data_IF_809495363105
#
_entry.id   IF_809495363105
#
_cell.length_a   1.000
_cell.length_b   1.000
_cell.length_c   1.000
_cell.angle_alpha   90.00
_cell.angle_beta   90.00
_cell.angle_gamma   90.00
#
_symmetry.space_group_name_H-M   'P 1'
#
loop_
_entity.id
_entity.type
_entity.pdbx_description
1 polymer ?
#
# COMPACT_ATOMS: atom_id res chain seq x y z
N UNK A 1 -7.66 23.44 25.00
CA UNK A 1 -7.00 22.49 24.12
C UNK A 1 -7.72 22.29 23.03
N UNK A 2 -7.24 22.79 21.27
CA UNK A 2 -7.60 22.90 20.24
C UNK A 2 -8.31 21.09 19.55
N UNK A 3 -9.53 21.73 19.58
CA UNK A 3 -10.58 20.85 18.91
C UNK A 3 -10.55 20.59 17.20
N UNK A 4 -10.79 19.87 16.92
CA UNK A 4 -10.89 19.27 15.28
C UNK A 4 -12.70 18.73 14.93
N UNK A 5 -12.63 19.39 13.65
CA UNK A 5 -13.91 18.74 13.26
C UNK A 5 -13.18 17.34 12.44
N UNK A 6 -14.19 16.62 12.23
CA UNK A 6 -13.94 15.38 11.12
C UNK A 6 -13.68 16.30 9.43
N UNK A 7 -14.04 17.25 9.42
CA UNK A 7 -13.90 18.06 7.69
C UNK A 7 -12.50 18.34 7.64
N UNK A 8 -11.94 18.76 9.27
CA UNK A 8 -10.57 19.25 9.44
C UNK A 8 -9.67 18.15 8.98
N UNK A 9 -9.87 17.30 10.15
CA UNK A 9 -8.99 15.87 10.13
C UNK A 9 -9.05 15.13 8.76
N UNK A 10 -10.24 14.94 8.39
CA UNK A 10 -10.15 14.58 6.54
C UNK A 10 -8.97 15.23 5.37
N UNK A 11 -9.22 16.65 5.53
CA UNK A 11 -8.75 17.48 4.94
C UNK A 11 -7.19 17.22 5.40
N UNK A 12 -6.64 17.37 6.46
CA UNK A 12 -5.47 17.32 7.43
C UNK A 12 -4.74 16.11 7.07
N UNK A 13 -5.70 15.23 6.91
CA UNK A 13 -4.92 13.59 6.26
C UNK A 13 -5.25 13.07 5.05
N UNK A 14 -6.05 13.98 4.30
CA UNK A 14 -5.88 14.03 2.99
C UNK A 14 -6.58 11.64 2.62
N UNK A 15 -7.91 11.92 3.33
CA UNK A 15 -8.82 10.68 3.58
C UNK A 15 -10.10 11.19 3.76
N UNK A 16 -10.90 10.22 3.55
CA UNK A 16 -12.51 10.95 3.19
C UNK A 16 -13.28 10.77 5.03
N UNK A 17 -14.07 11.64 5.25
CA UNK A 17 -14.60 11.64 6.47
C UNK A 17 -15.01 10.28 6.87
N UNK A 18 -15.31 9.44 5.97
CA UNK A 18 -15.97 7.94 5.91
C UNK A 18 -14.79 7.04 6.26
N UNK A 19 -13.31 7.18 6.07
CA UNK A 19 -12.48 6.01 6.80
C UNK A 19 -12.59 6.88 8.17
N UNK A 20 -12.11 8.38 8.59
CA UNK A 20 -12.32 8.34 10.18
C UNK A 20 -13.36 7.67 10.77
N UNK A 21 -14.86 7.69 10.40
CA UNK A 21 -16.14 6.98 11.20
C UNK A 21 -15.51 5.41 11.16
N UNK A 22 -14.74 4.71 9.94
CA UNK A 22 -14.77 3.39 10.15
C UNK A 22 -13.64 3.20 11.49
N UNK A 23 -12.75 4.08 11.15
CA UNK A 23 -11.66 3.96 12.14
C UNK A 23 -12.38 4.40 13.74
N UNK A 24 -12.92 5.10 13.88
CA UNK A 24 -13.82 5.33 15.35
C UNK A 24 -14.52 4.19 15.27
N UNK A 25 -15.42 3.62 14.66
CA UNK A 25 -15.87 2.11 14.90
C UNK A 25 -15.22 0.93 15.21
N UNK A 26 -13.77 0.37 14.81
CA UNK A 26 -12.89 0.12 15.49
C UNK A 26 -12.42 0.82 16.72
N UNK A 27 -12.75 1.52 17.14
CA UNK A 27 -12.04 1.85 18.59
C UNK A 27 -10.85 2.07 18.29
N UNK A 28 -10.53 3.37 17.03
CA UNK A 28 -9.44 3.34 17.01
C UNK A 28 -9.57 5.07 17.15
N UNK A 29 -10.42 5.57 16.94
CA UNK A 29 -10.51 7.11 17.62
C UNK A 29 -11.90 6.56 18.70
N UNK A 30 -12.01 8.34 19.35
CA UNK A 30 -13.30 8.00 20.39
C UNK A 30 -13.45 9.82 20.56
N UNK A 31 -13.91 10.47 19.72
CA UNK A 31 -14.59 11.64 19.53
C UNK A 31 -15.36 12.27 20.95
N UNK A 32 -15.06 13.45 21.52
CA UNK A 32 -15.98 13.95 21.98
C UNK A 32 -17.49 14.61 21.24
N UNK A 33 -18.73 14.41 22.27
CA UNK A 33 -19.62 15.62 21.49
C UNK A 33 -20.16 16.74 22.07
N UNK A 34 -20.20 17.33 21.29
CA UNK A 34 -20.56 19.17 21.59
C UNK A 34 -21.96 19.20 21.30
N UNK A 35 -22.31 20.54 21.77
CA UNK A 35 -23.49 21.38 20.96
C UNK A 35 -24.80 20.56 21.33
N UNK A 36 -25.72 20.98 21.17
CA UNK A 36 -27.49 20.86 21.79
C UNK A 36 -27.69 19.70 21.20
N UNK A 37 -27.99 18.39 21.98
CA UNK A 37 -28.41 17.20 21.83
C UNK A 37 -26.78 16.45 21.39
N UNK A 38 -25.83 16.54 21.78
CA UNK A 38 -24.76 16.07 20.84
C UNK A 38 -24.26 15.50 19.31
N UNK A 39 -25.14 16.79 18.91
CA UNK A 39 -25.01 16.08 17.29
C UNK A 39 -23.74 16.59 16.78
N UNK A 40 -22.63 17.33 16.84
CA UNK A 40 -21.15 17.43 17.05
C UNK A 40 -20.48 17.01 17.48
N UNK A 41 -19.55 16.28 16.57
CA UNK A 41 -18.28 15.58 17.04
C UNK A 41 -17.08 16.59 17.02
N UNK A 42 -16.04 16.07 18.02
CA UNK A 42 -15.51 17.04 17.74
C UNK A 42 -13.61 16.10 18.28
N UNK A 43 -12.54 16.39 17.55
CA UNK A 43 -11.52 15.67 18.26
C UNK A 43 -10.46 16.18 18.71
N UNK A 44 -10.13 15.44 19.58
CA UNK A 44 -9.27 16.51 20.55
C UNK A 44 -7.47 16.15 19.89
N UNK A 45 -6.59 17.19 20.35
CA UNK A 45 -5.19 16.94 19.59
C UNK A 45 -4.79 15.51 20.09
N UNK A 46 -4.98 14.75 21.22
CA UNK A 46 -4.91 13.22 21.09
C UNK A 46 -5.84 12.59 20.47
N UNK A 47 -6.76 12.78 19.63
CA UNK A 47 -7.78 12.02 18.37
C UNK A 47 -6.49 12.19 17.55
N UNK A 48 -6.34 13.64 17.30
CA UNK A 48 -5.75 13.69 16.35
C UNK A 48 -4.10 12.94 15.77
N UNK A 49 -3.55 12.75 17.35
CA UNK A 49 -2.49 12.50 16.98
C UNK A 49 -2.66 10.59 17.26
N UNK A 50 -3.83 10.07 17.43
CA UNK A 50 -4.13 8.64 17.18
C UNK A 50 -4.46 8.69 16.09
N UNK A 51 -5.31 9.59 15.02
CA UNK A 51 -5.21 9.27 14.02
C UNK A 51 -4.11 9.05 12.80
N UNK A 52 -2.83 9.95 13.32
CA UNK A 52 -1.42 9.56 12.45
C UNK A 52 -1.24 8.86 12.76
N UNK A 53 -1.03 8.05 14.04
CA UNK A 53 -0.35 6.62 14.13
C UNK A 53 -1.30 5.64 12.99
N UNK A 54 -2.76 5.45 13.63
CA UNK A 54 -3.63 4.76 12.73
C UNK A 54 -3.12 4.35 11.38
N UNK A 55 -2.85 5.58 10.89
CA UNK A 55 -2.59 6.21 9.68
C UNK A 55 -1.27 4.98 8.89
N UNK A 56 -0.22 5.33 9.70
CA UNK A 56 0.94 5.43 9.73
C UNK A 56 1.28 3.81 10.13
N UNK A 57 0.57 3.11 10.77
CA UNK A 57 0.50 1.81 11.00
C UNK A 57 -0.05 1.04 9.72
N UNK A 58 -1.19 1.69 9.37
CA UNK A 58 -1.99 1.21 7.86
C UNK A 58 -0.94 0.78 6.73
N UNK A 59 -0.32 2.17 6.75
CA UNK A 59 0.85 2.35 5.57
C UNK A 59 2.30 0.73 5.72
N UNK A 60 2.36 0.82 6.82
CA UNK A 60 3.28 -0.28 7.61
C UNK A 60 2.75 -1.55 6.89
N UNK A 61 1.29 -1.69 6.77
CA UNK A 61 0.82 -2.96 6.36
C UNK A 61 0.15 -3.87 7.54
N UNK A 62 0.08 -3.04 8.69
CA UNK A 62 -0.65 -3.31 9.93
C UNK A 62 -1.99 -3.72 9.90
N UNK A 63 -2.04 -4.72 10.65
CA UNK A 63 -3.59 -4.83 10.91
C UNK A 63 -4.66 -3.81 12.38
N UNK A 64 -5.89 -3.74 11.60
CA UNK A 64 -6.10 -2.81 12.60
C UNK A 64 -6.46 -3.29 14.21
N UNK A 65 -6.25 -4.28 14.66
CA UNK A 65 -5.86 -4.98 15.79
C UNK A 65 -4.44 -4.62 16.46
N UNK A 66 -3.32 -4.95 15.83
CA UNK A 66 -2.00 -4.44 15.58
C UNK A 66 -1.74 -2.69 16.40
N UNK A 67 -2.39 -2.13 15.34
CA UNK A 67 -2.64 -0.76 15.20
C UNK A 67 -2.95 -0.18 16.68
N UNK A 68 -4.46 -0.96 16.93
CA UNK A 68 -5.27 -0.28 18.46
C UNK A 68 -3.87 -0.60 19.68
N UNK A 69 -3.62 -2.22 19.07
CA UNK A 69 -2.59 -2.46 20.50
C UNK A 69 -0.99 -1.00 20.95
N UNK A 70 -0.77 -0.78 19.37
CA UNK A 70 -0.01 0.31 19.54
C UNK A 70 -0.16 1.62 19.83
N UNK A 71 -1.70 1.74 19.20
CA UNK A 71 -1.74 3.20 19.56
C UNK A 71 -2.38 3.30 21.44
N UNK A 72 -2.89 2.43 21.99
CA UNK A 72 -3.21 2.09 23.13
C UNK A 72 -1.83 2.08 24.27
N UNK A 73 -1.01 1.77 23.71
CA UNK A 73 0.52 1.64 24.27
C UNK A 73 0.83 2.55 24.48
N UNK A 74 1.03 3.76 23.66
CA UNK A 74 1.45 5.15 23.58
C UNK A 74 0.44 6.13 24.78
N UNK A 75 -0.75 5.57 25.05
CA UNK A 75 -1.17 6.29 26.28
C UNK A 75 -1.45 5.81 27.28
N UNK A 76 -0.48 4.74 27.95
CA UNK A 76 -0.30 4.22 29.11
C UNK A 76 0.83 4.43 29.97
N UNK A 77 0.92 5.23 30.98
CA UNK A 77 2.03 5.69 31.22
C UNK A 77 3.51 4.56 31.96
N UNK A 78 2.80 3.47 32.20
CA UNK A 78 3.91 2.40 32.07
C UNK A 78 4.62 1.77 31.06
N UNK A 79 5.35 1.30 31.45
CA UNK A 79 7.04 0.10 30.98
C UNK A 79 7.15 0.57 29.19
N UNK A 80 6.91 1.60 29.16
CA UNK A 80 8.14 1.87 27.86
C UNK A 80 8.77 1.19 27.05
N UNK A 81 9.39 0.40 27.75
CA UNK A 81 10.85 -0.40 27.68
C UNK A 81 10.08 -1.69 26.96
N UNK A 82 9.59 -2.54 27.83
CA UNK A 82 8.69 -3.58 27.19
C UNK A 82 7.64 -3.51 26.26
N UNK A 83 6.96 -2.41 25.37
CA UNK A 83 6.29 -1.42 24.74
C UNK A 83 6.86 -1.48 23.61
N UNK A 84 8.10 -1.05 23.90
CA UNK A 84 8.45 -0.52 22.70
C UNK A 84 9.44 -1.75 22.17
N UNK A 85 9.74 -2.96 23.21
CA UNK A 85 10.07 -3.98 22.56
C UNK A 85 9.43 -5.23 21.65
N UNK A 86 8.16 -5.19 22.32
CA UNK A 86 7.19 -5.14 21.61
C UNK A 86 6.36 -4.79 19.87
N UNK A 87 6.93 -3.70 19.74
CA UNK A 87 6.98 -2.97 18.63
C UNK A 87 7.87 -3.09 17.55
N UNK A 88 9.39 -2.93 18.30
CA UNK A 88 10.06 -3.27 17.26
C UNK A 88 9.86 -4.74 17.01
N UNK A 89 9.69 -5.96 17.66
CA UNK A 89 9.24 -7.39 17.14
C UNK A 89 8.08 -6.98 15.79
N UNK A 90 7.18 -6.25 15.94
CA UNK A 90 6.24 -6.74 14.66
C UNK A 90 6.33 -6.12 13.74
N UNK A 91 7.86 -4.77 14.05
CA UNK A 91 8.15 -4.10 12.88
C UNK A 91 9.06 -5.11 11.98
N UNK A 92 9.78 -6.06 13.02
CA UNK A 92 10.49 -6.82 12.52
C UNK A 92 10.48 -7.36 11.41
N UNK A 93 8.77 -8.47 12.17
CA UNK A 93 8.24 -9.41 10.76
C UNK A 93 7.85 -8.96 10.11
N UNK A 94 7.14 -7.84 9.72
CA UNK A 94 6.80 -6.75 8.78
C UNK A 94 7.68 -6.46 7.27
N UNK A 95 8.60 -6.29 8.38
CA UNK A 95 10.00 -5.99 7.10
C UNK A 95 10.48 -7.30 6.43
N UNK A 96 10.83 -8.44 7.37
CA UNK A 96 10.81 -9.39 7.00
C UNK A 96 10.13 -10.16 5.63
N UNK A 97 8.69 -10.22 5.93
CA UNK A 97 7.43 -10.17 4.88
C UNK A 97 7.48 -9.41 3.63
N UNK A 98 7.84 -8.18 3.77
CA UNK A 98 8.15 -7.32 2.97
C UNK A 98 9.49 -7.18 2.16
N UNK A 99 10.67 -7.61 2.41
CA UNK A 99 11.59 -8.52 2.20
C UNK A 99 11.78 -9.08 0.87
N UNK A 100 10.84 -10.38 1.21
CA UNK A 100 10.62 -11.79 0.82
C UNK A 100 9.61 -11.25 -0.20
N UNK A 101 8.82 -10.83 -0.11
CA UNK A 101 7.65 -10.14 -1.44
C UNK A 101 8.70 -9.31 -2.22
N UNK A 102 9.45 -8.78 -1.60
CA UNK A 102 9.94 -7.65 -2.98
C UNK A 102 11.21 -8.59 -3.65
N UNK A 103 11.35 -9.87 -3.10
CA UNK A 103 12.30 -10.64 -3.77
C UNK A 103 11.83 -11.72 -4.39
N UNK A 104 10.98 -12.53 -4.25
CA UNK A 104 9.66 -13.31 -5.11
C UNK A 104 8.89 -11.81 -6.19
N UNK A 105 9.08 -11.06 -6.38
CA UNK A 105 8.57 -9.73 -7.25
C UNK A 105 9.64 -9.81 -8.36
N UNK A 106 11.14 -9.61 -7.57
CA UNK A 106 12.30 -9.31 -8.68
C UNK A 106 12.57 -10.54 -9.01
N UNK A 107 12.48 -11.90 -8.74
CA UNK A 107 12.31 -12.74 -9.49
C UNK A 107 11.30 -13.09 -10.71
N UNK A 108 9.63 -12.81 -10.12
CA UNK A 108 8.66 -12.75 -11.48
C UNK A 108 8.90 -11.51 -12.43
N UNK A 109 9.53 -10.30 -12.09
CA UNK A 109 9.56 -9.84 -13.03
C UNK A 109 11.11 -10.30 -14.25
N UNK A 110 12.24 -10.85 -13.72
CA UNK A 110 13.09 -11.68 -14.41
C UNK A 110 12.22 -12.63 -15.32
N UNK A 111 11.58 -12.98 -14.68
CA UNK A 111 11.23 -14.10 -15.94
C UNK A 111 9.87 -13.37 -16.93
N UNK A 112 9.30 -12.50 -16.24
CA UNK A 112 8.54 -11.72 -17.07
C UNK A 112 9.73 -11.17 -18.56
N UNK A 113 10.86 -10.78 -17.84
CA UNK A 113 11.45 -10.28 -18.87
C UNK A 113 12.07 -11.27 -20.17
N UNK A 114 12.80 -12.53 -19.37
CA UNK A 114 13.16 -13.50 -19.94
C UNK A 114 12.01 -13.65 -21.28
N UNK A 115 10.82 -13.92 -20.95
CA UNK A 115 9.50 -14.26 -21.78
C UNK A 115 9.45 -13.05 -22.75
N UNK A 116 9.42 -11.77 -22.48
CA UNK A 116 9.33 -10.63 -23.47
C UNK A 116 10.31 -10.43 -24.80
N UNK A 117 11.61 -11.22 -24.36
CA UNK A 117 12.69 -10.94 -25.09
C UNK A 117 12.49 -12.38 -26.03
N UNK A 118 12.19 -13.66 -25.55
CA UNK A 118 12.11 -14.37 -26.23
C UNK A 118 10.77 -14.42 -27.63
N UNK A 119 9.94 -14.15 -27.15
CA UNK A 119 8.73 -13.34 -27.89
C UNK A 119 8.93 -12.16 -29.04
N UNK A 120 9.78 -11.63 -28.64
CA UNK A 120 10.42 -10.37 -29.42
C UNK A 120 11.36 -11.34 -30.42
N UNK A 121 12.23 -11.94 -30.15
CA UNK A 121 13.31 -12.90 -30.98
C UNK A 121 12.41 -14.20 -31.95
N UNK A 122 11.66 -14.67 -31.71
CA UNK A 122 10.46 -15.22 -32.09
C UNK A 122 9.73 -13.91 -33.49
N UNK A 123 9.17 -13.17 -33.05
CA UNK A 123 8.46 -12.49 -33.76
C UNK A 123 9.67 -12.00 -35.03
N UNK A 124 10.39 -11.53 -34.80
CA UNK A 124 11.52 -11.25 -35.30
C UNK A 124 12.25 -12.28 -36.42
N UNK A 125 11.96 -13.20 -35.95
CA UNK A 125 12.35 -14.65 -36.95
C UNK A 125 11.12 -14.78 -37.86
N UNK A 126 10.22 -14.69 -37.63
CA UNK A 126 8.80 -15.02 -38.37
C UNK A 126 9.52 -13.68 -39.45
N UNK A 127 9.25 -12.71 -38.87
CA UNK A 127 9.44 -11.60 -40.31
C UNK A 127 10.65 -11.87 -41.13
N UNK A 128 11.75 -12.19 -40.42
CA UNK A 128 12.41 -12.49 -41.50
C UNK A 128 12.39 -13.67 -42.29
N UNK A 129 11.69 -14.73 -42.14
CA UNK A 129 11.73 -15.92 -42.83
C UNK A 129 9.98 -15.72 -43.57
N UNK A 130 9.18 -14.79 -43.68
CA UNK A 130 8.42 -14.07 -44.79
C UNK A 130 8.73 -12.91 -45.69
N UNK A 131 10.17 -12.05 -45.12
CA UNK A 131 10.18 -11.66 -45.97
C UNK A 131 11.75 -12.45 -46.88
N UNK A 132 12.36 -13.15 -46.63
CA UNK A 132 13.06 -14.43 -47.44
C UNK A 132 12.08 -14.98 -48.82
N UNK A 133 10.98 -15.79 -47.76
CA UNK A 133 10.10 -16.37 -48.87
C UNK A 133 9.63 -15.63 -49.81
N UNK A 134 9.42 -14.15 -49.72
CA UNK A 134 9.01 -13.34 -51.01
C UNK A 134 10.27 -13.10 -51.77
N UNK A 135 11.47 -13.03 -51.41
CA UNK A 135 12.58 -12.78 -52.41
C UNK A 135 12.60 -14.15 -53.09
N UNK A 136 12.13 -15.10 -52.56
CA UNK A 136 12.83 -16.47 -53.44
C UNK A 136 11.07 -16.76 -54.57
N UNK A 137 10.19 -16.14 -53.99
CA UNK A 137 9.67 -16.40 -55.05
C UNK A 137 9.49 -15.40 -56.30
N UNK A 138 10.19 -14.33 -55.93
CA UNK A 138 10.22 -12.91 -56.86
C UNK A 138 11.05 -13.64 -58.14
N UNK A 139 12.17 -14.32 -57.28
CA UNK A 139 13.01 -14.62 -58.54
C UNK A 139 13.27 -15.66 -59.43
N UNK A 140 11.94 -16.41 -58.75
CA UNK A 140 11.79 -17.57 -59.72
C UNK A 140 10.84 -16.96 -60.89
N UNK A 141 10.30 -16.11 -61.00
CA UNK A 141 9.48 -15.71 -62.27
C UNK A 141 10.17 -14.76 -63.36
N UNK A 142 11.67 -14.48 -62.80
CA UNK A 142 12.61 -13.85 -64.05
C UNK A 142 13.35 -14.74 -64.43
N UNK A 143 13.78 -15.61 -64.60
CA UNK A 143 14.65 -16.82 -64.90
C UNK A 143 14.22 -17.59 -65.90
N UNK A 144 12.90 -18.01 -66.10
CA UNK A 144 11.87 -18.55 -66.70
C UNK A 144 10.59 -17.97 -68.25
N UNK A 145 11.72 -16.42 -68.37
CA UNK A 145 11.51 -15.89 -69.60
C UNK A 145 12.70 -15.78 -70.42
#
# INVERSE_FOLDING_TARGET
MPTYTITELAREFDITPRAIRFYEDQGLLSPAREGAGGRTRVYSARERTRLKLTLRGKRLGLSLSEIKELVDMYESPKDTDAQLKRFLAVLAQHRETLERQREDLEVTLDEIAAHEEECLRLLAADKAQAATGKKTAAGKLEDAA
#
